data_IF_405639337911
#
_entry.id   IF_405639337911
#
_cell.length_a   1.000
_cell.length_b   1.000
_cell.length_c   1.000
_cell.angle_alpha   90.00
_cell.angle_beta   90.00
_cell.angle_gamma   90.00
#
_symmetry.space_group_name_H-M   'P 1'
#
loop_
_entity.id
_entity.type
_entity.pdbx_description
1 polymer ?
2 polymer ?
3 non-polymer ?
4 water ?
#
# COMPACT_ATOMS: atom_id res chain seq x y z
N UNK A 15 -12.40 7.37 1.36
CA UNK A 15 -12.31 6.09 0.70
C UNK A 15 -13.49 5.19 1.10
N UNK A 16 -13.97 4.38 0.16
CA UNK A 16 -15.06 3.47 0.46
C UNK A 16 -14.68 2.48 1.56
N UNK A 17 -15.70 1.93 2.20
CA UNK A 17 -15.50 1.06 3.35
C UNK A 17 -15.13 -0.36 3.00
N UNK A 18 -15.88 -1.32 3.56
CA UNK A 18 -15.59 -2.74 3.40
C UNK A 18 -16.61 -3.36 2.45
N UNK A 19 -16.13 -4.24 1.58
CA UNK A 19 -16.94 -4.86 0.56
C UNK A 19 -17.06 -4.05 -0.71
N UNK A 20 -17.01 -2.72 -0.61
CA UNK A 20 -17.10 -1.87 -1.78
C UNK A 20 -15.97 -2.18 -2.76
N UNK A 21 -16.32 -2.37 -4.02
CA UNK A 21 -15.36 -2.77 -5.05
C UNK A 21 -14.72 -1.55 -5.70
N UNK A 22 -13.44 -1.67 -6.03
CA UNK A 22 -12.67 -0.61 -6.65
C UNK A 22 -11.83 -1.19 -7.78
N UNK A 23 -11.52 -0.36 -8.76
CA UNK A 23 -10.65 -0.73 -9.87
C UNK A 23 -9.40 0.15 -9.86
N UNK A 24 -8.22 -0.42 -9.66
CA UNK A 24 -7.01 0.42 -9.66
C UNK A 24 -6.63 0.90 -11.05
N UNK A 25 -6.19 2.15 -11.12
CA UNK A 25 -5.62 2.67 -12.34
C UNK A 25 -4.33 1.92 -12.68
N UNK A 26 -3.93 1.99 -13.94
CA UNK A 26 -2.85 1.13 -14.45
C UNK A 26 -1.57 1.19 -13.62
N UNK A 27 -1.05 2.36 -13.23
CA UNK A 27 0.22 2.35 -12.48
C UNK A 27 0.11 1.65 -11.14
N UNK A 28 -1.03 1.80 -10.46
CA UNK A 28 -1.24 1.05 -9.22
C UNK A 28 -1.44 -0.43 -9.52
N UNK A 29 -2.22 -0.77 -10.54
CA UNK A 29 -2.44 -2.18 -10.86
C UNK A 29 -1.14 -2.89 -11.15
N UNK A 30 -0.20 -2.22 -11.83
CA UNK A 30 1.08 -2.86 -12.12
C UNK A 30 1.81 -3.24 -10.84
N UNK A 31 1.74 -2.38 -9.82
CA UNK A 31 2.38 -2.69 -8.55
C UNK A 31 1.70 -3.89 -7.89
N UNK A 32 0.37 -3.90 -7.88
CA UNK A 32 -0.36 -5.03 -7.31
C UNK A 32 -0.04 -6.34 -8.03
N UNK A 33 0.16 -6.28 -9.35
CA UNK A 33 0.47 -7.48 -10.11
C UNK A 33 1.83 -8.06 -9.70
N UNK A 34 2.81 -7.21 -9.43
CA UNK A 34 4.09 -7.70 -8.93
C UNK A 34 3.88 -8.52 -7.66
N UNK A 35 2.96 -8.08 -6.82
CA UNK A 35 2.66 -8.74 -5.57
C UNK A 35 1.80 -9.98 -5.73
N UNK A 36 1.43 -10.32 -6.97
CA UNK A 36 0.69 -11.53 -7.23
C UNK A 36 -0.78 -11.34 -7.55
N UNK A 37 -1.26 -10.10 -7.63
CA UNK A 37 -2.69 -9.90 -7.88
C UNK A 37 -3.00 -10.21 -9.34
N UNK A 38 -3.99 -11.07 -9.56
CA UNK A 38 -4.39 -11.40 -10.92
C UNK A 38 -5.74 -10.82 -11.31
N UNK A 39 -6.42 -10.16 -10.39
CA UNK A 39 -7.75 -9.61 -10.65
C UNK A 39 -7.66 -8.15 -11.07
N UNK A 40 -8.79 -7.63 -11.54
CA UNK A 40 -8.93 -6.24 -11.91
C UNK A 40 -9.75 -5.44 -10.91
N UNK A 41 -10.53 -6.11 -10.08
CA UNK A 41 -11.42 -5.46 -9.13
C UNK A 41 -11.13 -5.99 -7.74
N UNK A 42 -11.09 -5.09 -6.76
CA UNK A 42 -10.64 -5.38 -5.42
C UNK A 42 -11.56 -4.67 -4.43
N UNK A 43 -11.47 -5.08 -3.17
CA UNK A 43 -11.85 -4.19 -2.08
C UNK A 43 -10.63 -3.38 -1.68
N UNK A 44 -10.85 -2.30 -0.93
CA UNK A 44 -9.72 -1.51 -0.43
C UNK A 44 -8.81 -2.36 0.43
N UNK A 45 -9.40 -3.22 1.28
CA UNK A 45 -8.60 -4.09 2.13
C UNK A 45 -7.71 -5.01 1.31
N UNK A 46 -8.24 -5.55 0.20
CA UNK A 46 -7.42 -6.40 -0.67
C UNK A 46 -6.29 -5.61 -1.31
N UNK A 47 -6.57 -4.38 -1.75
CA UNK A 47 -5.50 -3.52 -2.25
C UNK A 47 -4.41 -3.36 -1.19
N UNK A 48 -4.82 -3.09 0.06
CA UNK A 48 -3.83 -2.94 1.13
C UNK A 48 -3.05 -4.22 1.36
N UNK A 49 -3.72 -5.37 1.24
CA UNK A 49 -3.00 -6.64 1.37
C UNK A 49 -1.91 -6.75 0.33
N UNK A 50 -2.22 -6.45 -0.93
CA UNK A 50 -1.22 -6.58 -1.98
C UNK A 50 -0.12 -5.54 -1.85
N UNK A 51 -0.45 -4.33 -1.37
CA UNK A 51 0.58 -3.31 -1.17
C UNK A 51 1.54 -3.73 -0.06
N UNK A 52 1.00 -4.31 1.02
CA UNK A 52 1.87 -4.84 2.05
C UNK A 52 2.76 -5.93 1.53
N UNK A 53 2.21 -6.85 0.72
CA UNK A 53 3.01 -7.88 0.09
C UNK A 53 4.11 -7.28 -0.78
N UNK A 54 3.76 -6.25 -1.56
CA UNK A 54 4.75 -5.63 -2.44
C UNK A 54 5.92 -5.06 -1.64
N UNK A 55 5.59 -4.30 -0.58
CA UNK A 55 6.64 -3.69 0.22
C UNK A 55 7.52 -4.75 0.84
N UNK A 56 6.92 -5.84 1.32
CA UNK A 56 7.67 -6.95 1.87
C UNK A 56 8.57 -7.58 0.81
N UNK A 57 8.01 -7.89 -0.36
CA UNK A 57 8.79 -8.58 -1.39
C UNK A 57 9.97 -7.76 -1.85
N UNK A 58 9.79 -6.45 -1.99
CA UNK A 58 10.84 -5.56 -2.45
C UNK A 58 11.72 -5.07 -1.31
N UNK A 59 11.38 -5.45 -0.08
CA UNK A 59 12.19 -5.12 1.09
C UNK A 59 12.38 -3.62 1.23
N UNK A 60 11.28 -2.88 1.07
CA UNK A 60 11.35 -1.43 1.13
C UNK A 60 11.29 -0.90 2.55
N UNK A 61 10.83 -1.71 3.50
CA UNK A 61 10.80 -1.25 4.89
C UNK A 61 12.22 -1.11 5.44
N UNK A 62 12.38 -0.16 6.35
CA UNK A 62 13.65 0.01 7.05
C UNK A 62 13.92 -1.22 7.91
N UNK A 63 15.12 -1.77 7.82
CA UNK A 63 15.39 -3.03 8.50
C UNK A 63 15.38 -2.88 10.01
N UNK A 64 15.75 -1.70 10.52
CA UNK A 64 15.83 -1.49 11.96
C UNK A 64 14.58 -0.87 12.55
N UNK A 65 13.90 0.01 11.82
CA UNK A 65 12.70 0.69 12.30
C UNK A 65 11.61 0.37 11.28
N UNK A 66 10.94 -0.76 11.47
CA UNK A 66 10.20 -1.40 10.39
C UNK A 66 8.85 -0.77 10.10
N UNK A 67 8.46 0.27 10.85
CA UNK A 67 7.30 1.06 10.46
C UNK A 67 7.64 2.12 9.41
N UNK A 68 8.92 2.32 9.10
CA UNK A 68 9.34 3.27 8.08
C UNK A 68 9.52 2.52 6.76
N UNK A 69 8.95 3.05 5.69
CA UNK A 69 9.07 2.48 4.35
C UNK A 69 9.83 3.48 3.49
N UNK A 70 10.93 3.03 2.87
CA UNK A 70 11.76 3.84 1.99
C UNK A 70 11.38 3.47 0.56
N UNK A 71 10.62 4.35 -0.09
CA UNK A 71 10.08 4.05 -1.41
C UNK A 71 10.67 4.91 -2.51
N UNK A 72 11.65 5.75 -2.20
CA UNK A 72 12.33 6.50 -3.23
C UNK A 72 13.01 5.53 -4.18
N UNK A 73 13.14 5.92 -5.44
CA UNK A 73 13.77 5.09 -6.45
C UNK A 73 13.03 3.76 -6.66
N UNK A 74 11.75 3.70 -6.31
CA UNK A 74 10.91 2.55 -6.59
C UNK A 74 9.63 3.07 -7.23
N UNK A 75 9.01 2.29 -8.11
CA UNK A 75 7.74 2.74 -8.69
C UNK A 75 6.69 3.12 -7.64
N UNK A 76 6.72 2.49 -6.46
CA UNK A 76 5.75 2.85 -5.44
C UNK A 76 5.94 4.30 -5.00
N UNK A 77 7.19 4.76 -4.88
CA UNK A 77 7.43 6.15 -4.51
C UNK A 77 6.90 7.13 -5.55
N UNK A 78 6.94 6.74 -6.83
CA UNK A 78 6.39 7.62 -7.86
C UNK A 78 4.88 7.80 -7.67
N UNK A 79 4.18 6.75 -7.28
CA UNK A 79 2.75 6.86 -7.02
C UNK A 79 2.47 7.61 -5.73
N UNK A 80 3.23 7.33 -4.67
CA UNK A 80 3.02 7.99 -3.39
C UNK A 80 3.47 9.44 -3.39
N UNK A 81 4.39 9.82 -4.28
CA UNK A 81 4.93 11.17 -4.38
C UNK A 81 5.74 11.58 -3.17
N UNK A 82 6.20 10.61 -2.37
CA UNK A 82 7.07 10.83 -1.23
C UNK A 82 8.20 9.82 -1.29
N UNK A 83 9.35 10.19 -0.71
CA UNK A 83 10.47 9.26 -0.67
C UNK A 83 10.41 8.24 0.44
N UNK A 84 9.65 8.53 1.49
CA UNK A 84 9.49 7.58 2.58
C UNK A 84 8.22 7.96 3.31
N UNK A 85 7.67 6.98 4.04
CA UNK A 85 6.49 7.21 4.85
C UNK A 85 6.50 6.29 6.04
N UNK A 86 5.67 6.60 7.02
CA UNK A 86 5.50 5.76 8.20
C UNK A 86 4.17 5.04 8.11
N UNK A 87 4.18 3.74 8.40
CA UNK A 87 2.94 2.98 8.47
C UNK A 87 2.00 3.58 9.51
N UNK A 88 2.54 4.26 10.51
CA UNK A 88 1.77 4.91 11.57
C UNK A 88 1.27 6.30 11.17
N UNK A 89 1.65 6.80 9.99
CA UNK A 89 1.19 8.09 9.47
C UNK A 89 0.81 7.82 8.02
N UNK A 90 -0.22 7.01 7.78
CA UNK A 90 -0.45 6.46 6.45
C UNK A 90 -1.17 7.38 5.46
N UNK A 91 -1.40 8.64 5.81
CA UNK A 91 -2.14 9.53 4.91
C UNK A 91 -1.59 9.57 3.48
N UNK A 92 -0.28 9.56 3.24
CA UNK A 92 0.18 9.55 1.83
C UNK A 92 -0.29 8.33 1.08
N UNK A 93 -0.43 7.20 1.77
CA UNK A 93 -0.91 5.98 1.14
C UNK A 93 -2.37 6.12 0.74
N UNK A 94 -3.20 6.64 1.65
CA UNK A 94 -4.63 6.77 1.37
C UNK A 94 -4.89 7.88 0.37
N UNK A 95 -4.09 8.96 0.38
CA UNK A 95 -4.21 9.98 -0.65
C UNK A 95 -3.88 9.41 -2.02
N UNK A 96 -2.84 8.58 -2.10
CA UNK A 96 -2.52 7.89 -3.34
C UNK A 96 -3.68 6.99 -3.79
N UNK A 97 -4.26 6.24 -2.86
CA UNK A 97 -5.37 5.36 -3.23
C UNK A 97 -6.54 6.17 -3.77
N UNK A 98 -6.83 7.33 -3.18
CA UNK A 98 -7.93 8.15 -3.69
C UNK A 98 -7.69 8.57 -5.13
N UNK A 99 -6.43 8.89 -5.47
CA UNK A 99 -6.09 9.27 -6.84
C UNK A 99 -6.07 8.08 -7.78
N UNK A 100 -5.90 6.86 -7.26
CA UNK A 100 -5.61 5.72 -8.11
C UNK A 100 -6.67 4.63 -8.07
N UNK A 101 -7.80 4.85 -7.41
CA UNK A 101 -8.88 3.87 -7.37
C UNK A 101 -10.14 4.46 -7.99
N UNK A 102 -10.72 3.72 -8.92
CA UNK A 102 -12.05 4.03 -9.44
C UNK A 102 -13.06 3.28 -8.57
N UNK A 103 -13.99 4.00 -7.96
CA UNK A 103 -14.98 3.39 -7.09
C UNK A 103 -16.10 2.82 -7.95
N UNK A 104 -16.36 1.53 -7.79
CA UNK A 104 -17.42 0.86 -8.54
C UNK A 104 -18.69 0.75 -7.70
N UNK B 3 10.36 -3.86 18.34
CA UNK B 3 10.86 -5.11 17.74
C UNK B 3 9.81 -5.75 16.84
N UNK B 4 8.75 -5.02 16.52
CA UNK B 4 7.69 -5.58 15.69
C UNK B 4 8.09 -5.52 14.21
N UNK B 5 7.65 -6.52 13.47
CA UNK B 5 8.03 -6.64 12.07
C UNK B 5 7.10 -5.80 11.20
N UNK B 6 7.60 -5.48 10.00
CA UNK B 6 6.81 -4.75 9.03
C UNK B 6 5.49 -5.46 8.79
N UNK B 7 5.48 -6.87 8.59
CA UNK B 7 4.28 -7.62 8.33
C UNK B 7 3.31 -7.31 9.47
N UNK B 8 3.76 -7.31 10.82
CA UNK B 8 2.74 -7.15 11.82
C UNK B 8 2.19 -5.72 11.85
N UNK B 9 3.08 -4.75 11.58
CA UNK B 9 2.65 -3.36 11.62
C UNK B 9 1.68 -3.05 10.49
N UNK B 10 1.95 -3.55 9.29
CA UNK B 10 1.04 -3.33 8.18
C UNK B 10 -0.31 -3.99 8.44
N UNK B 11 -0.30 -5.22 8.95
CA UNK B 11 -1.54 -5.92 9.24
C UNK B 11 -2.38 -5.15 10.25
N UNK B 12 -1.73 -4.57 11.27
CA UNK B 12 -2.50 -3.78 12.24
C UNK B 12 -3.23 -2.64 11.56
N UNK B 13 -2.59 -1.98 10.60
CA UNK B 13 -3.24 -0.89 9.89
C UNK B 13 -4.35 -1.40 8.99
N UNK B 14 -4.02 -2.43 8.21
CA UNK B 14 -4.94 -3.05 7.23
C UNK B 14 -6.27 -3.46 7.91
N UNK B 15 -6.19 -4.01 9.12
CA UNK B 15 -7.35 -4.57 9.80
C UNK B 15 -8.05 -3.57 10.70
N UNK B 16 -7.55 -2.35 10.79
CA UNK B 16 -8.11 -1.37 11.72
C UNK B 16 -9.38 -0.73 11.17
N UNK B 17 -10.01 0.10 12.00
X LIG C 1 -6.37 3.70 -16.05
X LIG C 1 -6.86 4.87 -15.32
X LIG C 1 -7.12 2.52 -15.65
X LIG C 1 -6.53 3.92 -17.48
X LIG C 1 -4.95 3.51 -15.75
#
# INVERSE_FOLDING_TARGET
>A
MHHHHHHDDDDKRTLPGEGTQVHPRAPLLQILKVAGAQEEVFTVKEVMHYLGQYIMMKQLYDKQRQHIVHCHDDPLGELLEVGSFSVKNPSPLYEMLKRNLVIL
>B
LSQETFXDLWKLELENX
>C hetero
1 SO4 S O1 O2 O3 O4
#
